data_IF_662808411183
#
_entry.id   IF_662808411183
#
_cell.length_a   1.000
_cell.length_b   1.000
_cell.length_c   1.000
_cell.angle_alpha   90.00
_cell.angle_beta   90.00
_cell.angle_gamma   90.00
#
_symmetry.space_group_name_H-M   'P 1'
#
loop_
_entity.id
_entity.type
_entity.pdbx_description
1 polymer ?
#
# COMPACT_ATOMS: atom_id res chain seq x y z
N UNK A 1 -49.83 41.71 5.34
CA UNK A 1 -48.15 42.05 6.46
C UNK A 1 -47.94 41.06 7.08
N UNK A 2 -48.33 40.54 7.67
CA UNK A 2 -47.87 39.08 8.78
C UNK A 2 -47.48 37.88 7.53
N UNK A 3 -47.69 37.84 6.64
CA UNK A 3 -47.59 37.11 5.56
C UNK A 3 -46.31 36.95 4.90
N UNK A 4 -45.72 38.29 4.86
CA UNK A 4 -44.70 38.36 4.16
C UNK A 4 -43.23 38.27 4.80
N UNK A 5 -43.57 38.54 6.24
CA UNK A 5 -42.50 38.66 7.67
C UNK A 5 -42.17 37.29 7.68
N UNK A 6 -43.37 36.25 7.70
CA UNK A 6 -43.10 34.58 8.31
C UNK A 6 -42.62 34.57 6.73
N UNK A 7 -42.64 34.12 5.64
CA UNK A 7 -41.62 34.22 4.68
C UNK A 7 -40.47 34.50 4.44
N UNK A 8 -40.32 35.46 5.35
CA UNK A 8 -38.66 36.00 5.05
C UNK A 8 -37.99 35.33 6.48
N UNK A 9 -38.86 35.02 7.30
CA UNK A 9 -38.11 34.83 8.39
C UNK A 9 -37.32 33.19 8.45
N UNK A 10 -39.14 32.31 7.87
CA UNK A 10 -38.47 30.81 7.31
C UNK A 10 -37.54 30.76 6.26
N UNK A 11 -37.64 31.54 5.24
CA UNK A 11 -36.55 31.52 4.60
C UNK A 11 -35.06 32.35 4.65
N UNK A 12 -34.86 32.85 6.14
CA UNK A 12 -33.69 33.07 6.25
C UNK A 12 -33.26 31.68 7.63
N UNK A 13 -34.31 31.51 8.01
CA UNK A 13 -33.72 30.50 8.97
C UNK A 13 -33.33 29.13 8.37
N UNK A 14 -34.12 28.92 7.28
CA UNK A 14 -33.64 27.79 5.89
C UNK A 14 -32.18 27.66 5.49
N UNK A 15 -32.11 28.96 5.16
CA UNK A 15 -30.56 29.58 4.60
C UNK A 15 -29.47 29.79 5.73
N UNK A 16 -29.76 29.60 6.68
CA UNK A 16 -29.03 29.69 8.16
C UNK A 16 -28.80 28.26 8.63
N UNK A 17 -29.30 27.33 8.57
CA UNK A 17 -29.26 26.08 8.84
C UNK A 17 -28.66 25.21 7.73
N UNK A 18 -29.13 25.65 6.24
CA UNK A 18 -28.26 25.13 5.37
C UNK A 18 -26.49 25.35 5.36
N UNK A 19 -26.08 26.71 5.65
CA UNK A 19 -25.00 27.36 5.85
C UNK A 19 -24.56 26.65 7.14
N UNK A 20 -25.12 26.30 8.33
CA UNK A 20 -24.15 25.61 9.51
C UNK A 20 -24.32 24.26 8.90
N UNK A 21 -25.06 23.58 8.47
CA UNK A 21 -24.51 22.30 7.92
C UNK A 21 -23.47 22.00 6.50
N UNK A 22 -23.42 22.85 5.56
CA UNK A 22 -22.34 23.40 5.00
C UNK A 22 -20.91 23.09 5.53
N UNK A 23 -20.99 24.22 6.35
CA UNK A 23 -19.76 24.60 7.49
C UNK A 23 -19.36 23.72 8.24
N UNK A 24 -20.56 22.74 9.01
CA UNK A 24 -20.01 21.37 9.41
C UNK A 24 -19.41 20.26 8.39
N UNK A 25 -19.85 20.27 7.40
CA UNK A 25 -19.30 19.06 6.24
C UNK A 25 -17.73 19.74 5.87
N UNK A 26 -17.59 20.82 5.89
CA UNK A 26 -16.20 21.28 5.95
C UNK A 26 -15.43 21.43 6.70
N UNK A 27 -15.73 21.22 7.67
CA UNK A 27 -15.10 20.79 9.07
C UNK A 27 -14.43 20.19 8.91
N UNK A 28 -15.30 19.14 9.26
CA UNK A 28 -14.88 17.51 9.15
C UNK A 28 -14.08 17.01 8.19
N UNK A 29 -14.25 17.74 6.69
CA UNK A 29 -13.50 16.91 5.58
C UNK A 29 -12.26 17.99 6.05
N UNK A 30 -11.57 19.25 6.18
CA UNK A 30 -10.62 19.64 6.81
C UNK A 30 -9.63 19.30 7.85
N UNK A 31 -10.35 18.41 8.65
CA UNK A 31 -10.14 17.71 9.82
C UNK A 31 -9.33 16.74 9.76
N UNK A 32 -10.16 15.89 8.75
CA UNK A 32 -9.74 14.55 8.45
C UNK A 32 -8.55 14.59 7.05
N UNK A 33 -8.42 15.84 6.30
CA UNK A 33 -7.10 16.03 5.58
C UNK A 33 -6.16 16.38 6.19
N UNK A 34 -6.08 17.23 7.78
CA UNK A 34 -4.68 17.52 8.65
C UNK A 34 -4.36 16.26 9.04
N UNK A 35 -5.29 15.28 9.76
CA UNK A 35 -5.11 13.67 10.35
C UNK A 35 -4.24 13.40 9.54
N UNK A 36 -4.60 13.12 7.93
CA UNK A 36 -3.72 12.23 7.07
C UNK A 36 -2.56 12.74 6.23
N UNK A 37 -2.37 14.01 6.50
CA UNK A 37 -0.98 14.73 5.91
C UNK A 37 0.08 14.22 6.81
N UNK A 38 0.08 14.17 8.46
CA UNK A 38 1.17 13.65 9.22
C UNK A 38 0.76 12.20 9.39
N UNK A 39 0.31 11.50 8.76
CA UNK A 39 0.15 9.79 9.14
C UNK A 39 1.36 9.21 8.59
N UNK A 40 1.59 9.20 7.51
CA UNK A 40 2.91 8.79 6.92
C UNK A 40 3.83 9.82 5.75
N UNK A 41 5.26 10.19 6.24
CA UNK A 41 5.67 11.04 5.16
C UNK A 41 6.10 10.38 4.01
N UNK A 42 6.27 10.58 2.72
CA UNK A 42 6.99 9.99 1.54
C UNK A 42 8.25 9.83 1.91
N UNK A 43 9.15 8.50 1.16
CA UNK A 43 10.21 8.52 1.61
C UNK A 43 11.23 9.29 0.58
N UNK A 44 12.13 10.19 0.73
CA UNK A 44 12.57 11.11 -0.17
C UNK A 44 13.71 9.83 -1.37
N UNK A 45 13.13 10.42 -2.77
CA UNK A 45 14.05 9.68 -3.84
C UNK A 45 15.50 9.88 -3.50
N UNK A 46 16.59 10.55 -2.81
CA UNK A 46 17.69 10.14 -2.35
C UNK A 46 17.75 9.12 -1.79
N UNK A 47 16.74 8.63 -1.13
CA UNK A 47 16.93 7.70 0.24
C UNK A 47 16.17 6.52 -0.49
N UNK A 48 16.77 6.37 -1.92
CA UNK A 48 16.46 5.02 -2.39
C UNK A 48 16.54 3.61 -2.49
N UNK A 49 17.93 3.75 -1.91
CA UNK A 49 19.10 2.33 -1.22
C UNK A 49 18.22 1.98 -0.18
N UNK A 50 17.47 3.01 0.62
CA UNK A 50 16.69 2.16 1.73
C UNK A 50 15.92 1.11 1.26
N UNK A 51 15.33 1.16 0.49
CA UNK A 51 14.10 -0.09 0.15
C UNK A 51 14.69 -1.43 -0.39
N UNK A 52 16.20 -1.18 -0.67
CA UNK A 52 17.07 -2.34 -1.23
C UNK A 52 16.75 -3.60 -0.42
N UNK A 53 16.75 -4.71 -0.83
CA UNK A 53 17.29 -5.83 -0.04
C UNK A 53 16.23 -6.94 -0.32
N UNK A 54 15.90 -8.09 0.72
CA UNK A 54 14.94 -9.02 1.28
C UNK A 54 14.07 -8.65 2.51
N UNK A 55 12.77 -8.78 2.15
CA UNK A 55 11.54 -8.01 2.78
C UNK A 55 10.72 -9.13 2.72
N UNK A 56 10.03 -9.15 4.46
CA UNK A 56 8.74 -9.88 4.35
C UNK A 56 7.53 -9.15 4.47
N UNK A 57 6.57 -9.50 4.21
CA UNK A 57 4.98 -8.93 4.60
C UNK A 57 4.81 -8.84 6.12
N UNK A 58 4.41 -8.31 6.66
CA UNK A 58 4.32 -8.24 7.98
C UNK A 58 2.34 -8.18 7.81
N UNK A 59 2.14 -7.14 7.09
CA UNK A 59 0.54 -6.56 7.47
C UNK A 59 0.21 -6.62 5.57
N UNK A 60 -1.12 -6.27 4.91
CA UNK A 60 -1.02 -5.75 4.07
C UNK A 60 -2.55 -5.83 3.64
N UNK A 61 -3.38 -4.59 3.24
CA UNK A 61 -4.66 -4.16 2.57
C UNK A 61 -4.89 -4.00 0.84
N UNK A 62 -5.57 -4.21 0.60
CA UNK A 62 -6.14 -4.38 -1.13
C UNK A 62 -7.45 -4.31 -1.56
N UNK A 63 -7.53 -3.17 -1.99
CA UNK A 63 -8.94 -2.60 -2.67
C UNK A 63 -9.93 -3.75 -3.03
N UNK A 64 -9.82 -4.69 -3.95
CA UNK A 64 -10.43 -5.36 -4.92
C UNK A 64 -10.20 -6.55 -4.94
N UNK A 65 -8.26 -7.16 -4.60
CA UNK A 65 -7.99 -8.61 -4.41
C UNK A 65 -8.12 -8.68 -3.06
N UNK A 66 -8.41 -10.15 -2.67
CA UNK A 66 -8.09 -11.00 -1.41
C UNK A 66 -7.12 -11.47 -1.08
N UNK A 67 -5.75 -10.88 -0.52
CA UNK A 67 -4.53 -11.25 0.13
C UNK A 67 -4.70 -11.66 1.36
N UNK A 68 -5.81 -11.54 2.20
CA UNK A 68 -6.00 -12.29 3.13
C UNK A 68 -5.46 -14.01 3.14
N UNK A 69 -6.07 -14.82 1.32
CA UNK A 69 -5.33 -15.91 0.81
C UNK A 69 -3.82 -16.32 1.19
N UNK A 70 -3.18 -15.49 1.22
CA UNK A 70 -2.10 -15.67 1.09
C UNK A 70 -1.17 -16.55 3.15
N UNK A 71 -0.58 -17.33 2.67
CA UNK A 71 -0.53 -18.01 3.96
C UNK A 71 1.14 -17.22 4.36
N UNK A 72 2.29 -16.69 3.51
CA UNK A 72 3.30 -15.77 3.49
C UNK A 72 4.24 -15.12 2.31
N UNK A 73 4.11 -13.83 2.15
CA UNK A 73 4.95 -13.17 1.01
C UNK A 73 6.13 -12.55 1.27
N UNK A 74 7.31 -12.60 0.55
CA UNK A 74 8.27 -11.89 0.55
C UNK A 74 8.49 -11.45 -0.76
N UNK A 75 9.27 -9.73 -0.70
CA UNK A 75 9.69 -9.21 -2.13
C UNK A 75 11.19 -8.78 -1.96
N UNK A 76 11.80 -9.30 -3.11
CA UNK A 76 13.36 -8.97 -2.66
C UNK A 76 13.60 -7.87 -3.92
N UNK A 77 14.18 -6.65 -3.66
CA UNK A 77 14.59 -5.76 -4.21
C UNK A 77 16.22 -5.53 -4.55
N UNK A 78 16.95 -5.62 -5.63
CA UNK A 78 17.96 -5.39 -6.12
C UNK A 78 18.31 -4.68 -7.06
N UNK A 79 19.17 -3.68 -7.11
CA UNK A 79 19.70 -2.59 -8.54
C UNK A 79 20.23 -3.56 -9.27
N UNK A 80 19.96 -3.84 -10.74
CA UNK A 80 20.12 -4.10 -11.72
C UNK A 80 21.18 -3.32 -12.66
N UNK A 81 20.86 -2.13 -12.68
CA UNK A 81 21.95 -0.73 -13.45
C UNK A 81 21.10 0.54 -12.04
N UNK A 82 22.10 1.89 -13.16
CA UNK A 82 21.48 2.98 -12.20
C UNK A 82 19.68 3.54 -12.52
N UNK A 83 19.06 2.75 -13.53
CA UNK A 83 18.04 2.88 -13.51
C UNK A 83 17.02 2.27 -13.88
N UNK A 84 17.41 1.04 -13.50
CA UNK A 84 16.61 -0.43 -13.92
C UNK A 84 16.93 -1.22 -12.00
N UNK A 85 15.83 -1.49 -11.49
CA UNK A 85 15.26 -2.31 -10.25
C UNK A 85 14.97 -3.75 -10.48
N UNK A 86 15.72 -5.15 -10.40
CA UNK A 86 14.24 -5.89 -10.18
C UNK A 86 13.82 -6.26 -8.91
N UNK A 87 12.46 -6.12 -9.23
CA UNK A 87 11.84 -6.89 -7.74
C UNK A 87 10.87 -8.27 -7.99
N UNK A 88 11.56 -9.13 -7.01
CA UNK A 88 11.19 -10.57 -7.03
C UNK A 88 10.08 -10.69 -5.65
N UNK A 89 8.71 -10.67 -6.17
CA UNK A 89 7.42 -11.66 -5.51
C UNK A 89 7.69 -12.14 -4.88
N UNK A 90 7.27 -13.43 -3.85
CA UNK A 90 6.98 -14.49 -3.70
C UNK A 90 6.00 -14.89 -2.65
N UNK A 91 5.03 -15.61 -2.89
CA UNK A 91 3.60 -15.91 -2.40
C UNK A 91 3.35 -17.41 -2.26
N UNK A 92 3.31 -17.61 -0.97
CA UNK A 92 2.92 -18.91 -0.41
C UNK A 92 0.87 -18.80 -0.09
N UNK A 93 0.06 -19.52 -0.91
CA UNK A 93 -1.16 -19.68 -0.44
C UNK A 93 -1.66 -20.67 0.56
N UNK A 94 -2.48 -20.02 1.13
CA UNK A 94 -3.15 -20.86 2.09
C UNK A 94 -3.56 -22.74 1.45
N UNK A 95 -3.89 -22.46 0.16
CA UNK A 95 -3.84 -23.49 -0.63
C UNK A 95 -3.24 -24.50 -0.99
N UNK A 96 -1.57 -24.33 -0.55
CA UNK A 96 -0.36 -24.12 -0.80
C UNK A 96 0.03 -24.05 -2.61
N UNK A 97 -0.84 -23.02 -3.08
CA UNK A 97 -0.04 -22.66 -4.22
C UNK A 97 0.83 -21.69 -3.97
N UNK A 98 2.00 -21.76 -4.91
CA UNK A 98 2.78 -20.94 -4.87
C UNK A 98 3.01 -19.65 -6.48
N UNK A 99 2.84 -19.06 -6.13
CA UNK A 99 3.34 -17.64 -7.03
C UNK A 99 4.40 -16.59 -6.95
N UNK A 100 4.90 -16.39 -8.05
CA UNK A 100 5.95 -15.58 -7.61
C UNK A 100 6.12 -14.89 -9.27
N UNK A 101 6.17 -13.31 -8.93
CA UNK A 101 6.04 -11.87 -9.94
C UNK A 101 7.66 -11.41 -9.61
N UNK A 102 7.83 -11.24 -11.01
CA UNK A 102 9.42 -10.78 -11.60
C UNK A 102 8.94 -9.80 -12.29
N UNK A 103 9.24 -8.91 -11.44
CA UNK A 103 9.12 -6.98 -12.06
C UNK A 103 10.61 -6.28 -12.58
N UNK A 104 10.00 -5.10 -13.32
CA UNK A 104 11.33 -4.82 -13.90
C UNK A 104 10.81 -3.00 -13.12
N UNK A 105 11.31 -2.49 -12.48
CA UNK A 105 11.00 -1.26 -11.86
C UNK A 105 12.15 -0.69 -12.44
N UNK A 106 11.49 1.21 -12.99
CA UNK A 106 12.41 2.77 -13.38
C UNK A 106 12.72 3.25 -12.32
N UNK A 107 13.81 3.29 -11.39
CA UNK A 107 14.74 4.01 -10.42
C UNK A 107 14.12 5.76 -11.17
N UNK A 108 13.83 6.78 -10.32
CA UNK A 108 14.01 7.72 -10.26
C UNK A 108 15.01 8.55 -11.75
N UNK A 109 14.61 9.69 -12.46
CA UNK A 109 15.95 9.61 -13.00
C UNK A 109 16.97 11.01 -12.51
N UNK A 110 16.37 11.58 -11.64
CA UNK A 110 17.10 12.82 -10.35
C UNK A 110 17.40 11.61 -9.17
N UNK A 111 18.19 10.98 -8.63
CA UNK A 111 18.63 10.06 -7.49
C UNK A 111 18.94 10.96 -6.09
N UNK A 112 19.02 12.46 -6.60
CA UNK A 112 19.29 13.46 -5.76
C UNK A 112 18.10 14.11 -5.14
N UNK A 113 16.78 14.25 -5.56
CA UNK A 113 16.28 14.52 -5.08
C UNK A 113 14.93 14.76 -4.01
N UNK A 114 14.14 15.49 -3.33
CA UNK A 114 14.03 15.63 -2.05
C UNK A 114 12.35 15.50 -2.31
N UNK A 115 12.01 15.37 -3.53
CA UNK A 115 10.74 14.72 -3.76
C UNK A 115 10.37 13.33 -3.67
N UNK A 116 9.00 12.84 -3.35
CA UNK A 116 8.62 11.43 -3.22
C UNK A 116 9.36 10.49 -4.46
N UNK A 117 9.63 9.31 -3.52
CA UNK A 117 10.35 8.13 -4.03
C UNK A 117 8.81 7.52 -4.71
N UNK A 118 8.91 7.17 -5.95
CA UNK A 118 7.86 7.03 -6.56
C UNK A 118 8.49 6.26 -7.97
N UNK A 119 8.42 5.03 -8.04
CA UNK A 119 8.57 4.12 -9.15
C UNK A 119 7.78 3.48 -10.27
N UNK A 120 8.05 3.36 -11.12
CA UNK A 120 7.18 2.11 -12.19
C UNK A 120 7.47 1.37 -12.37
N UNK A 121 6.46 -0.07 -12.06
CA UNK A 121 7.01 -1.33 -12.38
C UNK A 121 6.22 -1.76 -13.93
N UNK A 122 6.80 -2.56 -14.25
CA UNK A 122 6.13 -3.55 -15.32
C UNK A 122 6.34 -5.09 -14.93
N UNK A 123 5.33 -6.06 -14.75
CA UNK A 123 5.92 -7.13 -14.69
C UNK A 123 6.17 -7.64 -15.77
N UNK A 124 7.28 -8.39 -15.49
CA UNK A 124 8.32 -9.93 -16.56
C UNK A 124 7.97 -10.58 -16.89
N UNK A 125 7.57 -11.68 -16.07
CA UNK A 125 6.98 -13.05 -15.76
C UNK A 125 6.33 -13.10 -14.50
N UNK A 126 5.29 -14.16 -14.44
CA UNK A 126 4.96 -14.64 -13.36
C UNK A 126 4.48 -16.22 -13.40
N UNK A 127 4.98 -16.49 -12.47
CA UNK A 127 5.12 -17.93 -12.77
C UNK A 127 4.02 -18.38 -11.18
N UNK A 128 3.16 -19.86 -11.83
CA UNK A 128 2.12 -20.17 -10.96
C UNK A 128 2.39 -22.02 -10.82
N UNK A 129 2.83 -22.59 -9.63
CA UNK A 129 3.25 -23.56 -9.32
C UNK A 129 4.23 -24.10 -10.53
N UNK A 130 4.92 -23.37 -11.04
CA UNK A 130 6.01 -23.69 -12.04
C UNK A 130 5.24 -23.26 -13.57
N UNK A 131 4.20 -23.36 -13.65
CA UNK A 131 3.47 -22.74 -14.95
C UNK A 131 4.05 -20.92 -14.98
N UNK A 132 4.76 -20.83 -16.36
CA UNK A 132 3.89 -19.48 -16.67
C UNK A 132 2.80 -18.73 -16.96
N UNK A 133 2.69 -17.66 -16.49
CA UNK A 133 1.26 -17.15 -16.68
C UNK A 133 1.52 -15.87 -17.88
N UNK A 134 0.49 -15.44 -18.45
CA UNK A 134 0.68 -14.58 -19.33
C UNK A 134 -0.16 -13.17 -18.28
N UNK A 135 0.98 -12.16 -17.96
CA UNK A 135 0.34 -11.01 -16.70
C UNK A 135 1.04 -10.24 -17.52
N UNK A 136 -0.07 -9.00 -18.37
CA UNK A 136 0.80 -7.52 -18.78
C UNK A 136 0.27 -6.36 -18.07
N UNK A 137 1.14 -6.33 -16.81
CA UNK A 137 0.39 -4.99 -16.08
C UNK A 137 1.15 -4.62 -15.49
N UNK A 138 1.22 -2.83 -15.74
CA UNK A 138 1.86 -2.20 -14.79
C UNK A 138 1.35 -1.32 -13.80
N UNK A 139 2.65 -1.40 -12.55
CA UNK A 139 2.40 -0.48 -11.43
C UNK A 139 2.87 0.64 -10.68
N UNK A 140 2.70 1.61 -10.10
CA UNK A 140 3.14 2.73 -9.75
C UNK A 140 3.49 2.39 -8.39
N UNK A 141 4.35 2.37 -7.73
CA UNK A 141 4.87 1.90 -6.14
C UNK A 141 5.06 3.16 -5.70
N UNK A 142 4.82 3.77 -4.73
CA UNK A 142 5.00 4.75 -3.78
C UNK A 142 5.65 4.46 -2.09
N UNK A 143 6.46 4.89 -1.90
CA UNK A 143 6.95 4.21 -0.39
C UNK A 143 6.97 5.26 0.53
N UNK A 144 6.95 5.18 1.81
CA UNK A 144 7.49 6.10 2.82
C UNK A 144 8.11 5.73 3.67
N UNK A 145 8.85 6.88 4.63
CA UNK A 145 9.74 7.00 5.80
C UNK A 145 8.95 5.89 6.82
N UNK A 146 10.44 5.03 6.72
CA UNK A 146 10.60 4.26 8.06
C UNK A 146 11.39 3.77 8.94
N UNK A 147 12.00 2.87 9.41
CA UNK A 147 13.32 2.67 10.17
C UNK A 147 13.49 1.87 9.29
N UNK A 148 14.84 1.73 9.25
CA UNK A 148 15.61 0.61 8.00
C UNK A 148 15.39 -0.70 7.95
N UNK A 149 14.85 -1.40 9.38
CA UNK A 149 14.20 -2.90 9.02
C UNK A 149 12.93 -2.68 8.74
N UNK A 150 12.19 -1.55 8.45
CA UNK A 150 10.53 -1.56 7.87
C UNK A 150 10.66 -0.88 6.65
N UNK A 151 9.54 -1.16 5.57
CA UNK A 151 9.17 -0.94 4.49
C UNK A 151 7.97 -0.78 4.44
N UNK A 152 7.29 0.36 4.14
CA UNK A 152 6.01 0.86 3.54
C UNK A 152 6.03 1.10 2.27
N UNK A 153 4.62 0.16 1.33
CA UNK A 153 4.48 0.37 -0.11
C UNK A 153 3.14 0.76 -0.53
N UNK A 154 3.21 2.03 -0.86
CA UNK A 154 1.25 1.69 -1.73
C UNK A 154 1.56 1.64 -3.37
N UNK A 155 0.60 0.41 -3.75
CA UNK A 155 0.80 0.35 -5.12
C UNK A 155 -0.47 0.47 -5.61
N UNK A 156 -0.50 1.43 -6.99
CA UNK A 156 -1.51 1.56 -7.46
C UNK A 156 -1.44 0.34 -8.69
N UNK A 157 -2.28 -0.14 -9.30
CA UNK A 157 -2.68 -1.31 -10.40
C UNK A 157 -3.24 -1.61 -11.09
N UNK A 158 -4.19 0.09 -11.35
CA UNK A 158 -4.90 -0.35 -12.38
C UNK A 158 -6.05 -1.18 -11.70
N UNK A 159 -6.62 -1.86 -12.77
CA UNK A 159 -7.83 -3.23 -12.68
C UNK A 159 -7.68 -3.95 -11.32
N UNK A 160 -6.37 -3.68 -11.00
CA UNK A 160 -6.20 -5.24 -9.94
C UNK A 160 -6.29 -4.08 -8.55
N UNK A 161 -6.70 -2.71 -8.46
CA UNK A 161 -6.55 -1.63 -7.78
C UNK A 161 -5.74 -1.16 -7.35
N UNK A 162 -6.00 -1.15 -5.59
CA UNK A 162 -4.44 -0.38 -4.89
C UNK A 162 -4.56 -1.46 -3.56
N UNK A 163 -2.78 -1.31 -3.17
CA UNK A 163 -2.57 -1.94 -2.24
C UNK A 163 -1.84 -1.16 -1.45
N UNK A 164 -1.63 -1.36 -0.01
CA UNK A 164 -0.79 -1.01 0.92
C UNK A 164 -0.33 -2.02 2.23
N UNK A 165 1.46 -2.04 1.89
CA UNK A 165 1.59 -3.60 1.91
C UNK A 165 3.34 -2.76 3.18
N UNK A 166 2.82 -3.66 4.35
CA UNK A 166 3.65 -3.31 5.18
C UNK A 166 4.98 -4.29 5.32
N UNK A 167 6.07 -4.57 5.68
CA UNK A 167 7.17 -5.36 5.87
C UNK A 167 7.97 -4.87 6.78
N UNK A 168 9.15 -6.21 7.04
CA UNK A 168 10.40 -5.87 7.84
C UNK A 168 11.08 -6.74 6.91
N UNK A 169 12.19 -6.61 7.60
CA UNK A 169 13.68 -7.10 6.91
C UNK A 169 13.68 -8.56 6.71
N UNK A 170 14.19 -9.31 5.68
CA UNK A 170 14.15 -10.54 6.23
C UNK A 170 14.95 -11.29 7.55
N UNK A 171 14.55 -11.95 8.22
CA UNK A 171 15.31 -12.47 9.24
C UNK A 171 15.30 -11.20 10.56
N UNK A 172 14.50 -10.62 10.31
CA UNK A 172 13.94 -10.00 11.55
C UNK A 172 13.52 -10.61 12.77
N UNK A 173 13.13 -10.57 13.86
CA UNK A 173 12.41 -11.00 14.66
C UNK A 173 11.03 -10.01 14.52
N UNK A 174 9.93 -10.58 14.57
CA UNK A 174 9.06 -9.87 14.80
C UNK A 174 8.29 -9.36 15.82
N UNK A 175 7.91 -8.43 16.50
CA UNK A 175 7.41 -7.88 17.92
C UNK A 175 5.73 -7.95 17.53
N UNK A 176 5.16 -9.32 18.22
CA UNK A 176 3.68 -9.21 17.48
C UNK A 176 2.83 -8.32 18.16
N UNK A 177 3.07 -8.06 19.35
CA UNK A 177 1.83 -6.68 20.32
C UNK A 177 2.47 -5.75 19.52
N UNK A 178 3.23 -5.01 19.02
CA UNK A 178 4.28 -3.98 18.09
C UNK A 178 3.15 -3.66 16.89
N UNK A 179 3.41 -4.54 16.37
CA UNK A 179 2.73 -5.31 14.70
C UNK A 179 1.45 -4.69 14.90
N UNK A 180 0.43 -5.44 15.88
CA UNK A 180 -0.86 -4.94 16.33
C UNK A 180 -1.00 -3.32 16.72
N UNK A 181 -0.42 -3.04 17.52
CA UNK A 181 -0.43 -2.05 17.51
C UNK A 181 0.33 -0.66 16.08
N UNK A 182 0.75 -1.56 15.54
CA UNK A 182 0.77 -0.83 14.34
C UNK A 182 -0.46 -0.49 13.13
N UNK A 183 -1.17 -2.15 13.18
CA UNK A 183 -1.97 -2.06 12.11
C UNK A 183 -3.15 -0.97 12.54
N UNK A 184 -3.63 -0.31 13.45
CA UNK A 184 -4.68 0.84 13.61
C UNK A 184 -4.08 1.45 13.05
N UNK A 185 -2.97 2.13 13.16
CA UNK A 185 -2.11 3.02 11.86
C UNK A 185 -2.28 2.65 10.89
N UNK A 186 -2.29 1.66 10.30
CA UNK A 186 -2.10 1.34 9.05
C UNK A 186 -3.56 1.43 8.73
N UNK A 187 -4.49 0.72 9.09
CA UNK A 187 -6.03 1.00 8.90
C UNK A 187 -6.35 2.75 8.77
N UNK A 188 -5.62 3.49 9.59
CA UNK A 188 -6.08 5.21 9.59
C UNK A 188 -5.60 4.88 8.15
N UNK A 189 -4.38 4.83 7.66
CA UNK A 189 -3.65 5.12 6.14
C UNK A 189 -4.72 4.79 5.29
N UNK A 190 -5.00 3.74 5.13
CA UNK A 190 -6.19 2.75 4.47
C UNK A 190 -7.40 3.75 4.17
N UNK A 191 -8.09 4.18 5.12
CA UNK A 191 -9.18 5.75 5.37
C UNK A 191 -8.55 6.79 4.56
N UNK A 192 -7.43 7.29 4.77
CA UNK A 192 -6.92 8.65 4.46
C UNK A 192 -6.41 8.05 2.66
N UNK A 193 -6.20 6.76 2.40
CA UNK A 193 -6.25 6.42 0.93
C UNK A 193 -7.71 6.42 0.27
N UNK A 194 -8.67 6.77 0.56
CA UNK A 194 -9.71 6.35 0.56
C UNK A 194 -10.27 5.38 -0.54
N UNK A 195 -9.70 4.12 -0.03
CA UNK A 195 -10.33 2.55 -0.93
C UNK A 195 -10.23 1.50 0.52
N UNK A 196 -11.47 0.84 0.06
CA UNK A 196 -12.51 0.64 0.89
C UNK A 196 -12.09 -1.08 0.85
N UNK A 197 -11.05 -1.43 1.61
CA UNK A 197 -10.11 -2.49 1.82
C UNK A 197 -10.93 -4.08 2.38
N UNK A 198 -10.36 -4.67 1.35
CA UNK A 198 -11.04 -6.64 1.40
C UNK A 198 -10.22 -6.49 3.22
N UNK A 199 -10.58 -7.74 3.38
CA UNK A 199 -9.73 -8.25 4.84
C UNK A 199 -8.52 -8.14 4.54
N UNK A 200 -7.84 -7.64 5.45
CA UNK A 200 -6.52 -7.48 5.34
C UNK A 200 -5.71 -9.05 5.49
N UNK A 201 -4.36 -9.17 4.89
CA UNK A 201 -3.37 -10.43 5.23
C UNK A 201 -2.55 -9.45 6.81
N UNK A 202 -2.32 -10.51 7.69
CA UNK A 202 -1.77 -10.39 8.75
C UNK A 202 -1.02 -11.41 8.80
N UNK A 203 0.60 -11.44 9.30
CA UNK A 203 1.22 -11.97 9.87
C UNK A 203 1.16 -13.09 10.47
N UNK A 204 1.64 -13.87 10.40
CA UNK A 204 1.66 -14.94 11.81
C UNK A 204 3.09 -15.97 11.86
N UNK A 205 2.98 -15.82 13.48
CA UNK A 205 4.56 -16.90 13.12
C UNK A 205 4.63 -18.36 12.73
N UNK A 206 3.66 -18.94 12.58
CA UNK A 206 3.33 -20.18 12.43
C UNK A 206 3.31 -20.62 11.09
N UNK A 207 2.98 -19.67 10.45
CA UNK A 207 2.98 -19.39 8.95
C UNK A 207 4.22 -20.42 7.89
N UNK A 208 3.46 -20.74 6.83
CA UNK A 208 4.49 -21.31 6.23
C UNK A 208 5.28 -20.65 5.39
N UNK A 209 6.32 -21.77 4.92
CA UNK A 209 7.80 -20.91 4.01
C UNK A 209 7.29 -20.28 3.18
N UNK A 210 8.06 -19.13 2.68
CA UNK A 210 8.12 -19.11 1.44
C UNK A 210 8.01 -19.25 0.32
N UNK A 211 7.35 -19.42 -0.90
CA UNK A 211 8.20 -20.28 -2.25
C UNK A 211 9.71 -20.39 -2.45
N UNK A 212 9.83 -21.72 -2.40
CA UNK A 212 11.32 -21.54 -2.74
C UNK A 212 12.27 -21.04 -4.07
N UNK A 213 13.00 -20.73 -4.88
CA UNK A 213 13.74 -20.67 -5.70
C UNK A 213 13.52 -22.28 -6.54
N UNK A 214 13.55 -23.31 -5.95
CA UNK A 214 12.92 -24.36 -6.68
C UNK A 214 11.87 -24.55 -7.45
N UNK A 215 10.71 -24.08 -6.17
CA UNK A 215 9.04 -23.63 -6.86
C UNK A 215 9.02 -23.06 -8.28
N UNK A 216 10.19 -22.34 -8.61
CA UNK A 216 9.76 -21.16 -9.69
C UNK A 216 10.55 -21.67 -11.21
N UNK A 217 11.31 -22.81 -10.54
CA UNK A 217 11.92 -23.04 -12.19
C UNK A 217 11.47 -23.88 -12.70
N UNK A 218 9.94 -24.96 -12.46
CA UNK A 218 9.77 -25.94 -13.18
C UNK A 218 9.09 -25.48 -14.16
N UNK A 219 9.61 -24.56 -15.72
CA UNK A 219 9.00 -24.64 -16.75
C UNK A 219 10.32 -25.18 -17.81
#
# INVERSE_FOLDING_TARGET
MMLSELRTTAKMKMLTMTMMMMMMMLSGALQQSHACDDLYKPLPTKDLNQVFGEWRLLWGAAEWMTISDLANSAVSLHPKSDLLIHLLERNKYRDNTCVSYSLNLTAPADPTSEGPLVMQAVVDRVVSNGSLLAFNISFTLHFYERSPDAMLMFVQAGELGRFLLSYTRAGHEVDMEQLKSEQEKLLKMVECLSFVSKPPFIYDDAAAEVCSMADQQAA
#
